data_IF_077773407888
#
_entry.id   IF_077773407888
#
_cell.length_a   1.000
_cell.length_b   1.000
_cell.length_c   1.000
_cell.angle_alpha   90.00
_cell.angle_beta   90.00
_cell.angle_gamma   90.00
#
_symmetry.space_group_name_H-M   'P 1'
#
loop_
_entity.id
_entity.type
_entity.pdbx_description
1 polymer ?
#
# COMPACT_ATOMS: atom_id res chain seq x y z
N UNK A 1 21.14 -0.75 -13.38
CA UNK A 1 19.82 -1.22 -13.76
C UNK A 1 19.86 -2.66 -13.17
N UNK A 2 18.58 -3.02 -13.14
CA UNK A 2 18.19 -4.19 -12.81
C UNK A 2 17.60 -4.97 -13.73
N UNK A 3 17.28 -6.47 -13.43
CA UNK A 3 16.33 -7.00 -14.48
C UNK A 3 14.83 -7.46 -13.61
N UNK A 4 13.92 -7.66 -14.27
CA UNK A 4 12.54 -8.54 -13.55
C UNK A 4 12.33 -7.71 -12.30
N UNK A 5 12.66 -6.83 -12.03
CA UNK A 5 12.12 -5.50 -10.69
C UNK A 5 10.57 -6.26 -10.30
N UNK A 6 10.08 -6.96 -8.90
CA UNK A 6 9.16 -7.23 -8.63
C UNK A 6 8.09 -6.51 -8.63
N UNK A 7 8.26 -5.19 -8.35
CA UNK A 7 7.39 -4.35 -8.21
C UNK A 7 6.75 -3.95 -9.50
N UNK A 8 7.78 -3.93 -10.58
CA UNK A 8 7.34 -3.60 -11.89
C UNK A 8 6.35 -4.80 -12.71
N UNK A 9 7.36 -5.75 -12.49
CA UNK A 9 6.35 -6.83 -13.20
C UNK A 9 5.38 -7.06 -12.06
N UNK A 10 5.00 -7.28 -11.08
CA UNK A 10 3.71 -7.48 -11.08
C UNK A 10 2.52 -6.15 -10.98
N UNK A 11 3.02 -5.14 -10.79
CA UNK A 11 2.36 -4.00 -11.53
C UNK A 11 2.17 -3.98 -12.85
N UNK A 12 2.93 -4.08 -13.58
CA UNK A 12 2.40 -4.08 -15.22
C UNK A 12 1.41 -5.83 -15.19
N UNK A 13 1.54 -6.70 -14.84
CA UNK A 13 0.83 -7.66 -14.73
C UNK A 13 -0.69 -7.30 -14.56
N UNK A 14 -0.96 -6.76 -13.32
CA UNK A 14 -2.03 -6.31 -13.07
C UNK A 14 -2.55 -4.97 -13.52
N UNK A 15 -1.89 -4.18 -14.38
CA UNK A 15 -2.42 -3.58 -15.28
C UNK A 15 -3.03 -4.31 -16.21
N UNK A 16 -2.27 -5.02 -16.86
CA UNK A 16 -2.58 -5.71 -18.09
C UNK A 16 -4.20 -6.71 -18.13
N UNK A 17 -4.41 -7.35 -16.66
CA UNK A 17 -5.60 -7.91 -16.25
C UNK A 17 -6.35 -6.97 -16.03
N UNK A 18 -6.26 -5.83 -15.28
CA UNK A 18 -7.31 -4.86 -15.17
C UNK A 18 -7.97 -4.52 -16.64
N UNK A 19 -6.83 -3.98 -17.49
CA UNK A 19 -7.40 -3.22 -19.05
C UNK A 19 -7.84 -4.62 -20.00
N UNK A 20 -8.22 -6.36 -19.80
CA UNK A 20 -8.81 -6.85 -20.28
C UNK A 20 -10.10 -6.83 -19.08
N UNK A 21 -10.17 -6.67 -17.80
CA UNK A 21 -11.15 -6.53 -17.61
C UNK A 21 -12.24 -5.73 -17.61
N UNK A 22 -11.43 -4.90 -17.93
CA UNK A 22 -12.12 -3.32 -18.56
C UNK A 22 -12.82 -3.46 -20.21
N UNK A 23 -12.06 -3.93 -20.99
CA UNK A 23 -12.43 -4.32 -22.30
C UNK A 23 -13.87 -5.43 -22.34
N UNK A 24 -13.77 -6.76 -21.55
CA UNK A 24 -14.57 -7.61 -21.33
C UNK A 24 -16.44 -6.43 -20.59
N UNK A 25 -15.97 -5.98 -19.74
CA UNK A 25 -16.95 -4.94 -18.97
C UNK A 25 -17.84 -3.66 -20.08
N UNK A 26 -16.67 -3.37 -20.90
CA UNK A 26 -17.23 -2.35 -22.19
C UNK A 26 -18.03 -2.79 -22.88
N UNK A 27 -17.36 -4.07 -23.99
CA UNK A 27 -17.94 -5.05 -24.84
C UNK A 27 -19.33 -5.45 -24.02
N UNK A 28 -19.51 -6.02 -23.23
CA UNK A 28 -20.82 -5.89 -22.82
C UNK A 28 -21.75 -4.78 -21.95
N UNK A 29 -21.64 -4.02 -21.10
CA UNK A 29 -22.40 -3.00 -20.93
C UNK A 29 -22.38 -2.08 -21.41
N UNK A 30 -21.51 -1.46 -22.41
CA UNK A 30 -21.12 -0.48 -23.11
C UNK A 30 -20.93 -0.45 -24.28
N UNK A 31 -21.14 -1.14 -25.24
CA UNK A 31 -20.68 -1.37 -26.53
C UNK A 31 -20.67 -0.30 -28.04
N UNK A 32 -21.68 0.74 -27.74
CA UNK A 32 -20.81 2.00 -28.75
C UNK A 32 -20.03 2.52 -28.01
N UNK A 33 -19.54 2.81 -26.64
CA UNK A 33 -18.72 3.57 -26.41
C UNK A 33 -17.21 2.67 -26.39
N UNK A 34 -17.49 1.51 -26.27
CA UNK A 34 -16.29 0.37 -26.72
C UNK A 34 -15.71 0.91 -28.31
N UNK A 35 -16.33 0.78 -29.30
CA UNK A 35 -16.65 1.04 -30.46
C UNK A 35 -15.50 2.52 -30.84
N UNK A 36 -16.06 3.21 -30.38
CA UNK A 36 -15.56 4.82 -29.91
C UNK A 36 -14.21 4.11 -29.64
N UNK A 37 -14.08 3.75 -28.04
CA UNK A 37 -12.94 3.73 -27.97
C UNK A 37 -11.52 2.92 -29.17
N UNK A 38 -12.32 2.10 -28.74
CA UNK A 38 -11.39 1.15 -30.30
C UNK A 38 -10.75 1.87 -31.34
N UNK A 39 -11.88 2.74 -31.30
CA UNK A 39 -11.18 3.07 -33.31
C UNK A 39 -10.35 4.36 -32.38
N UNK A 40 -10.35 5.30 -31.85
CA UNK A 40 -9.73 6.50 -31.30
C UNK A 40 -8.47 5.93 -30.93
N UNK A 41 -7.74 4.86 -29.90
CA UNK A 41 -6.81 4.10 -29.83
C UNK A 41 -6.40 3.07 -31.03
N UNK A 42 -6.78 2.91 -31.92
CA UNK A 42 -6.69 1.92 -32.96
C UNK A 42 -6.54 0.33 -32.62
N UNK A 43 -6.99 0.09 -31.43
CA UNK A 43 -6.82 -1.41 -30.78
C UNK A 43 -7.35 -2.43 -31.94
N UNK A 44 -5.98 -3.36 -31.26
CA UNK A 44 -6.66 -4.80 -32.13
C UNK A 44 -6.54 -5.26 -31.59
N UNK A 45 -7.29 -6.81 -31.49
CA UNK A 45 -7.91 -7.90 -30.82
C UNK A 45 -6.55 -8.62 -30.42
N UNK A 46 -5.37 -9.00 -31.51
CA UNK A 46 -4.12 -9.36 -31.80
C UNK A 46 -3.65 -9.41 -30.45
N UNK A 47 -3.52 -8.13 -30.26
CA UNK A 47 -2.95 -7.42 -28.46
C UNK A 47 -3.64 -8.10 -27.29
N UNK A 48 -4.62 -8.41 -26.78
CA UNK A 48 -4.96 -9.32 -25.95
C UNK A 48 -4.15 -10.18 -25.98
N UNK A 49 -4.44 -11.47 -27.03
CA UNK A 49 -3.74 -12.40 -26.91
C UNK A 49 -2.22 -12.61 -26.33
N UNK A 50 -1.59 -11.30 -26.81
CA UNK A 50 -0.18 -11.20 -26.15
C UNK A 50 -0.07 -11.17 -24.85
N UNK A 51 -1.02 -10.26 -24.29
CA UNK A 51 -1.23 -9.26 -22.99
C UNK A 51 -1.66 -10.85 -22.29
N UNK A 52 -1.96 -12.15 -22.88
CA UNK A 52 -2.55 -13.33 -22.04
C UNK A 52 -1.36 -13.77 -21.83
N UNK A 53 -0.13 -14.00 -23.00
CA UNK A 53 0.52 -14.62 -22.87
C UNK A 53 1.74 -14.08 -22.28
N UNK A 54 1.84 -12.56 -22.46
CA UNK A 54 2.64 -12.33 -21.28
C UNK A 54 1.98 -12.27 -19.91
N UNK A 55 0.85 -11.97 -19.21
CA UNK A 55 0.40 -12.49 -17.85
C UNK A 55 1.06 -13.74 -17.38
N UNK A 56 0.87 -14.54 -18.06
CA UNK A 56 0.97 -16.04 -17.94
C UNK A 56 2.33 -16.17 -17.53
N UNK A 57 3.19 -15.63 -18.42
CA UNK A 57 4.54 -15.82 -18.26
C UNK A 57 5.41 -14.59 -17.93
N UNK A 58 5.36 -13.79 -17.42
CA UNK A 58 5.88 -12.51 -16.67
C UNK A 58 6.59 -13.25 -15.89
N UNK A 59 7.96 -12.60 -15.48
CA UNK A 59 9.45 -13.15 -14.20
C UNK A 59 8.62 -12.49 -13.00
N UNK A 60 8.02 -13.69 -12.15
CA UNK A 60 7.99 -13.10 -10.84
C UNK A 60 9.39 -13.97 -9.88
N UNK A 61 9.98 -13.07 -9.26
CA UNK A 61 11.63 -14.00 -8.48
C UNK A 61 10.46 -14.04 -6.93
N UNK A 62 10.34 -15.12 -6.92
CA UNK A 62 10.27 -15.87 -5.36
C UNK A 62 10.98 -16.73 -4.86
N UNK A 63 11.56 -16.53 -3.83
CA UNK A 63 12.52 -17.57 -3.46
C UNK A 63 11.16 -18.55 -2.17
N UNK A 64 11.57 -19.62 -2.70
CA UNK A 64 10.39 -20.99 -1.69
C UNK A 64 10.59 -21.01 -0.38
N UNK A 65 12.19 -21.34 0.05
CA UNK A 65 13.06 -21.38 0.81
C UNK A 65 12.90 -20.84 1.79
N UNK A 66 12.85 -19.57 1.42
CA UNK A 66 12.87 -18.34 2.22
C UNK A 66 11.07 -17.43 2.90
N UNK A 67 10.34 -18.12 1.72
CA UNK A 67 9.14 -17.27 2.09
C UNK A 67 9.40 -16.12 1.68
N UNK A 68 9.79 -15.70 0.42
CA UNK A 68 10.11 -14.35 0.46
C UNK A 68 9.97 -14.20 -0.86
N UNK A 69 9.73 -12.92 -1.58
CA UNK A 69 9.38 -12.18 -2.99
C UNK A 69 11.24 -11.54 -3.10
N UNK A 70 11.47 -11.58 -3.91
CA UNK A 70 12.92 -11.05 -4.08
C UNK A 70 12.65 -9.68 -4.87
N UNK A 71 13.21 -9.02 -4.38
CA UNK A 71 13.37 -7.27 -5.37
C UNK A 71 13.43 -7.49 -6.75
N UNK A 72 14.44 -7.85 -7.18
CA UNK A 72 14.72 -8.59 -8.71
C UNK A 72 15.61 -9.35 -8.73
N UNK A 73 16.38 -10.06 -10.02
CA UNK A 73 16.36 -11.60 -10.22
C UNK A 73 18.17 -12.09 -9.62
N UNK A 74 18.53 -10.67 -9.08
CA UNK A 74 20.12 -10.77 -8.33
C UNK A 74 19.54 -10.34 -7.23
N UNK A 75 19.13 -10.05 -6.78
CA UNK A 75 19.25 -9.03 -5.55
C UNK A 75 19.57 -10.21 -4.26
N UNK A 76 19.15 -11.08 -4.08
CA UNK A 76 19.65 -12.41 -3.11
C UNK A 76 21.35 -12.48 -3.30
N UNK A 77 22.05 -12.32 -4.08
CA UNK A 77 23.32 -12.47 -4.79
C UNK A 77 24.28 -11.22 -4.03
N UNK A 78 23.45 -10.09 -4.39
CA UNK A 78 24.26 -9.20 -4.37
C UNK A 78 25.02 -9.29 -2.59
N UNK A 79 25.81 -8.34 -2.38
CA UNK A 79 26.67 -8.14 -0.42
C UNK A 79 25.70 -7.59 0.07
N UNK A 80 25.41 -7.89 1.43
CA UNK A 80 24.25 -7.28 2.40
C UNK A 80 25.03 -6.21 2.94
N UNK A 81 24.74 -5.00 3.11
CA UNK A 81 25.21 -3.63 3.56
C UNK A 81 25.23 -3.69 5.24
N UNK A 82 26.34 -3.14 5.72
CA UNK A 82 25.98 -3.26 7.29
C UNK A 82 25.34 -1.61 7.56
N UNK A 83 24.41 -1.05 7.27
CA UNK A 83 23.87 -0.13 7.98
C UNK A 83 24.44 0.23 9.26
N UNK A 84 24.97 0.24 9.80
CA UNK A 84 25.67 0.27 11.21
C UNK A 84 26.89 1.75 10.59
N UNK A 85 27.26 0.93 9.75
CA UNK A 85 28.36 1.75 9.22
C UNK A 85 28.29 2.47 8.66
N UNK A 86 27.17 3.19 8.22
CA UNK A 86 26.42 4.60 7.37
C UNK A 86 26.71 5.58 8.49
N UNK A 87 27.21 6.82 7.74
CA UNK A 87 27.20 8.31 8.89
C UNK A 87 25.78 8.85 8.42
N UNK A 88 24.86 9.29 9.26
CA UNK A 88 24.04 10.65 9.08
C UNK A 88 24.62 11.44 8.74
N UNK A 89 24.43 11.67 7.67
CA UNK A 89 25.07 13.56 7.02
C UNK A 89 24.04 14.16 6.47
N UNK A 90 24.07 15.42 6.02
CA UNK A 90 22.60 16.17 5.15
C UNK A 90 22.98 15.54 3.98
N UNK A 91 23.37 14.33 3.68
CA UNK A 91 23.18 13.54 2.19
C UNK A 91 22.57 12.60 2.38
N UNK A 92 22.19 11.78 1.60
CA UNK A 92 21.42 10.45 1.75
C UNK A 92 22.30 9.82 2.10
N UNK A 93 22.20 8.33 2.48
CA UNK A 93 22.74 7.77 3.32
C UNK A 93 23.32 6.99 2.40
N UNK A 94 22.88 6.22 1.07
CA UNK A 94 23.31 5.69 0.25
C UNK A 94 24.74 6.80 -0.55
N UNK A 95 24.25 7.73 -0.81
CA UNK A 95 25.44 8.82 -1.25
C UNK A 95 26.49 8.71 -0.86
N UNK A 96 26.57 8.71 0.50
CA UNK A 96 27.25 8.91 2.11
C UNK A 96 28.27 7.98 2.10
N UNK A 97 27.84 6.67 1.48
CA UNK A 97 28.46 5.23 1.95
C UNK A 97 28.74 4.41 1.08
N UNK A 98 28.25 4.43 0.14
CA UNK A 98 28.54 3.58 -1.32
C UNK A 98 29.12 4.48 -2.39
N UNK A 99 30.33 4.51 -2.90
CA UNK A 99 30.01 4.83 -4.58
C UNK A 99 28.83 4.52 -5.49
N UNK A 100 28.25 5.50 -6.26
CA UNK A 100 27.18 5.37 -7.17
C UNK A 100 27.34 3.99 -7.95
N UNK A 101 28.43 3.77 -8.60
CA UNK A 101 28.83 2.37 -9.43
C UNK A 101 28.36 1.22 -8.55
N UNK A 102 28.72 0.74 -7.31
CA UNK A 102 29.03 -0.06 -6.57
C UNK A 102 27.27 -0.19 -5.93
N UNK A 103 26.39 0.91 -6.33
CA UNK A 103 25.11 0.53 -5.59
C UNK A 103 24.20 -1.19 -5.99
N UNK A 104 24.44 -1.02 -7.24
CA UNK A 104 24.15 -2.99 -7.63
C UNK A 104 24.83 -3.68 -7.08
N UNK A 105 25.69 -3.94 -6.48
CA UNK A 105 26.52 -4.75 -6.00
C UNK A 105 26.14 -5.18 -4.39
N UNK A 106 25.54 -4.09 -3.49
CA UNK A 106 24.83 -4.29 -2.31
C UNK A 106 22.98 -4.46 -2.36
N UNK A 107 22.96 -5.42 -1.34
CA UNK A 107 21.18 -5.62 -0.67
C UNK A 107 20.98 -4.21 0.09
N UNK A 108 20.75 -3.28 -0.76
CA UNK A 108 20.33 -1.89 -0.44
C UNK A 108 19.26 -1.46 -0.93
N UNK A 109 18.11 -0.71 -0.36
CA UNK A 109 17.38 -0.39 -0.95
C UNK A 109 16.72 1.30 -0.46
N UNK A 110 16.85 2.42 -1.31
CA UNK A 110 16.80 4.10 -1.39
C UNK A 110 14.99 4.03 0.22
N UNK A 111 14.27 3.38 -0.79
CA UNK A 111 12.78 3.18 -0.05
C UNK A 111 12.20 1.97 -0.44
N UNK A 112 10.77 1.58 0.22
CA UNK A 112 10.16 0.75 0.05
C UNK A 112 9.86 0.33 -1.51
N UNK A 113 10.35 -0.98 -1.74
CA UNK A 113 10.17 -1.33 -3.48
C UNK A 113 9.15 -2.62 -2.99
N UNK A 114 9.50 -3.76 -2.81
CA UNK A 114 8.59 -5.01 -2.34
C UNK A 114 7.61 -4.80 -1.33
N UNK A 115 8.19 -3.82 -0.22
CA UNK A 115 6.62 -3.73 0.64
C UNK A 115 5.96 -2.95 0.38
N UNK A 116 6.15 -1.87 -0.53
CA UNK A 116 5.30 -0.86 -1.78
C UNK A 116 4.22 -1.42 -2.40
N UNK A 117 4.63 -2.69 -3.17
CA UNK A 117 4.09 -3.48 -4.09
C UNK A 117 2.80 -4.31 -3.10
N UNK A 118 3.31 -4.43 -1.76
CA UNK A 118 2.20 -5.55 -0.83
C UNK A 118 1.27 -4.59 0.03
N UNK A 119 1.69 -3.58 0.38
CA UNK A 119 0.60 -2.64 0.22
C UNK A 119 -0.10 -2.28 -1.08
N UNK A 120 0.38 -2.25 -2.18
CA UNK A 120 -0.47 -1.75 -3.10
C UNK A 120 -1.62 -2.89 -3.69
N UNK A 121 -1.04 -4.35 -3.95
CA UNK A 121 -1.70 -5.77 -4.34
C UNK A 121 -2.05 -6.42 -2.88
N UNK A 122 -2.03 -5.85 -2.12
CA UNK A 122 -2.52 -6.42 -0.31
C UNK A 122 -3.44 -7.81 -0.24
N UNK A 123 -4.01 -8.37 -1.77
CA UNK A 123 -4.60 -9.27 -1.60
C UNK A 123 -3.63 -10.42 -2.32
N UNK A 124 -2.77 -9.92 -2.98
CA UNK A 124 -1.64 -11.12 -3.56
C UNK A 124 -0.67 -11.81 -2.58
N UNK A 125 -0.56 -11.44 -0.93
CA UNK A 125 0.40 -11.86 -0.21
C UNK A 125 -0.49 -12.01 0.96
N UNK A 126 -0.05 -13.18 1.81
CA UNK A 126 0.08 -13.88 2.74
C UNK A 126 0.35 -12.55 4.37
N UNK A 127 -0.92 -12.42 5.09
CA UNK A 127 -0.21 -12.13 6.36
C UNK A 127 1.59 -12.62 6.37
N UNK A 128 1.73 -13.70 6.61
CA UNK A 128 3.47 -14.21 6.80
C UNK A 128 4.26 -13.69 5.92
N UNK A 129 4.02 -13.66 4.52
CA UNK A 129 4.72 -13.27 3.05
C UNK A 129 4.97 -11.63 3.83
N UNK A 130 4.20 -10.88 4.30
CA UNK A 130 4.34 -9.75 4.66
C UNK A 130 5.27 -9.65 5.81
N UNK A 131 5.10 -10.10 6.64
CA UNK A 131 5.72 -10.33 7.87
C UNK A 131 7.37 -10.83 7.52
N UNK A 132 7.52 -11.72 6.89
CA UNK A 132 9.17 -11.98 6.20
C UNK A 132 9.85 -10.86 5.57
N UNK A 133 9.15 -10.49 4.72
CA UNK A 133 9.27 -9.18 3.14
C UNK A 133 9.81 -8.36 4.29
N UNK A 134 8.61 -7.85 5.32
CA UNK A 134 9.40 -6.97 6.55
C UNK A 134 10.50 -7.02 7.14
N UNK A 135 10.81 -8.07 7.84
CA UNK A 135 11.82 -8.95 8.56
C UNK A 135 13.39 -8.44 7.62
N UNK A 136 12.95 -8.83 6.39
CA UNK A 136 14.09 -9.26 5.29
C UNK A 136 14.43 -7.25 4.91
N UNK A 137 13.46 -6.96 4.40
CA UNK A 137 13.79 -5.77 3.54
C UNK A 137 14.24 -4.23 4.72
N UNK A 138 13.01 -4.30 5.65
CA UNK A 138 13.35 -3.13 6.83
C UNK A 138 14.77 -2.99 6.96
N UNK A 139 15.75 -3.63 7.61
CA UNK A 139 17.07 -3.70 7.65
C UNK A 139 17.93 -2.71 6.87
N UNK A 140 17.46 -3.22 5.29
CA UNK A 140 18.22 -2.72 3.94
C UNK A 140 17.52 -1.34 3.86
N UNK A 141 16.88 -0.86 4.16
CA UNK A 141 16.17 -0.08 3.39
C UNK A 141 16.67 1.40 4.17
N UNK A 142 17.21 2.35 3.26
CA UNK A 142 18.08 3.78 3.76
C UNK A 142 17.27 4.55 4.35
N UNK A 143 15.61 5.28 3.88
CA UNK A 143 14.66 5.59 4.37
C UNK A 143 15.24 7.25 3.77
N UNK A 144 16.42 7.48 2.68
CA UNK A 144 16.66 8.28 1.66
C UNK A 144 15.62 9.17 0.97
N UNK A 145 14.01 8.63 1.64
CA UNK A 145 12.92 9.45 0.52
C UNK A 145 12.10 9.42 1.62
N UNK A 146 11.43 10.94 1.35
CA UNK A 146 10.10 11.18 2.16
C UNK A 146 9.06 9.94 1.80
N UNK A 147 9.21 9.44 0.90
CA UNK A 147 7.88 8.31 0.84
C UNK A 147 7.81 7.07 1.86
N UNK A 148 9.45 6.66 2.08
CA UNK A 148 9.27 5.84 2.70
C UNK A 148 9.24 5.14 3.99
N UNK A 149 9.06 6.38 4.91
CA UNK A 149 8.79 6.27 6.27
C UNK A 149 7.07 5.97 6.22
N UNK A 150 5.84 6.92 5.57
CA UNK A 150 4.79 6.59 5.03
C UNK A 150 4.08 4.74 5.25
N UNK A 151 5.16 4.46 3.99
CA UNK A 151 4.86 2.75 3.57
C UNK A 151 4.85 1.72 4.52
N UNK A 152 6.22 2.13 5.22
CA UNK A 152 6.68 1.44 6.73
C UNK A 152 5.81 1.25 7.70
N UNK A 153 5.14 2.80 7.87
CA UNK A 153 3.88 3.04 9.14
C UNK A 153 2.78 2.43 8.53
N UNK A 154 2.19 2.39 7.20
CA UNK A 154 0.91 1.39 7.22
C UNK A 154 1.67 -0.12 7.12
N UNK A 155 2.50 -0.89 6.73
CA UNK A 155 2.90 -1.87 6.12
C UNK A 155 3.11 -2.87 8.12
N UNK A 156 3.75 -1.60 8.88
CA UNK A 156 3.87 -2.12 10.43
C UNK A 156 2.59 -2.00 11.00
N UNK A 157 1.50 -1.48 10.31
CA UNK A 157 0.46 -1.60 11.09
C UNK A 157 -0.63 -2.79 11.06
N UNK A 158 -0.51 -3.21 9.31
CA UNK A 158 -0.87 -4.83 8.46
C UNK A 158 0.06 -5.73 9.28
N UNK A 159 0.66 -5.64 9.55
CA UNK A 159 1.24 -7.48 10.18
C UNK A 159 1.47 -6.86 12.37
N UNK A 160 0.71 -6.01 12.76
CA UNK A 160 0.18 -5.80 14.05
C UNK A 160 1.89 -5.63 14.64
N UNK A 161 2.38 -4.72 13.79
CA UNK A 161 3.97 -4.12 15.07
C UNK A 161 3.36 -2.74 14.79
N UNK A 162 2.14 -2.35 16.08
CA UNK A 162 1.98 -1.01 16.55
C UNK A 162 2.50 -0.13 16.69
N UNK A 163 4.06 -0.42 17.48
CA UNK A 163 4.83 0.52 18.19
C UNK A 163 5.55 1.23 17.32
N UNK A 164 6.07 -0.11 16.55
CA UNK A 164 6.92 0.29 15.36
C UNK A 164 6.15 1.26 13.97
N UNK A 165 4.43 0.70 13.61
CA UNK A 165 3.90 1.87 12.67
C UNK A 165 3.64 3.36 13.20
N UNK A 166 3.37 3.01 14.89
CA UNK A 166 3.89 4.40 15.37
C UNK A 166 4.77 5.43 15.44
N UNK A 167 6.11 4.60 15.69
CA UNK A 167 6.56 5.02 15.26
C UNK A 167 7.46 6.06 14.06
N UNK A 168 7.30 5.24 12.91
CA UNK A 168 7.35 5.16 11.21
C UNK A 168 6.27 6.80 11.22
N UNK A 169 4.82 6.46 11.38
CA UNK A 169 4.03 7.53 11.63
C UNK A 169 4.58 9.16 12.34
N UNK A 170 4.90 9.18 13.53
CA UNK A 170 5.70 10.39 14.27
C UNK A 170 6.87 10.99 13.12
N UNK A 171 7.43 10.32 12.49
CA UNK A 171 8.63 10.67 11.82
C UNK A 171 7.52 10.93 10.57
N UNK A 172 6.49 10.84 9.94
CA UNK A 172 6.14 11.78 8.62
C UNK A 172 5.35 12.59 9.03
N UNK A 173 4.62 12.23 10.09
CA UNK A 173 3.55 14.11 10.66
C UNK A 173 4.96 14.97 11.08
N UNK A 174 6.06 14.73 11.31
CA UNK A 174 6.88 15.61 11.73
C UNK A 174 7.83 16.05 10.41
N UNK A 175 7.84 15.35 9.49
CA UNK A 175 8.62 15.01 8.52
C UNK A 175 9.43 16.79 8.24
N UNK A 176 8.51 17.21 7.72
CA UNK A 176 9.29 18.70 7.36
C UNK A 176 9.09 19.46 8.40
N UNK A 177 8.55 19.76 9.78
CA UNK A 177 8.39 20.52 10.58
C UNK A 177 9.70 20.25 11.46
N UNK A 178 9.93 19.02 11.24
CA UNK A 178 11.80 18.68 11.95
C UNK A 178 12.68 18.39 11.05
N UNK A 179 12.70 18.90 9.88
CA UNK A 179 13.50 18.71 8.50
C UNK A 179 14.41 17.05 9.01
N UNK A 180 13.57 16.37 8.96
CA UNK A 180 14.18 14.91 8.74
C UNK A 180 15.11 14.63 8.01
N UNK A 181 15.23 15.25 6.78
CA UNK A 181 16.44 14.29 5.60
C UNK A 181 17.15 15.97 5.58
N UNK A 182 16.52 16.74 6.07
CA UNK A 182 17.77 17.89 6.30
C UNK A 182 17.89 18.79 4.96
N UNK A 183 16.71 18.97 4.29
CA UNK A 183 16.61 19.50 2.89
C UNK A 183 14.96 20.15 2.89
N UNK A 184 14.34 20.16 3.99
CA UNK A 184 12.68 20.86 3.77
C UNK A 184 13.31 22.36 2.97
N UNK A 185 14.08 22.91 3.17
CA UNK A 185 14.42 24.89 2.63
C UNK A 185 14.50 23.86 0.86
N UNK A 186 14.66 23.33 0.39
CA UNK A 186 14.25 22.89 -1.05
C UNK A 186 13.16 22.74 -1.48
N UNK A 187 12.04 22.62 -0.47
CA UNK A 187 10.49 22.39 -0.70
C UNK A 187 9.87 21.86 0.43
N UNK A 188 8.93 21.62 0.37
CA UNK A 188 8.06 20.32 1.17
C UNK A 188 7.84 19.51 0.44
N UNK A 189 7.85 18.40 1.09
CA UNK A 189 7.38 16.91 0.94
C UNK A 189 6.05 16.20 0.82
N UNK A 190 5.44 16.94 -0.54
CA UNK A 190 3.98 16.41 -0.82
C UNK A 190 3.44 14.91 -0.42
N UNK A 191 4.47 14.23 -1.37
CA UNK A 191 3.66 13.27 -0.92
C UNK A 191 4.15 12.28 0.30
N UNK A 192 4.93 12.79 1.44
CA UNK A 192 4.48 12.67 2.36
C UNK A 192 3.46 12.88 3.31
N UNK A 193 3.00 13.97 2.72
CA UNK A 193 1.17 14.60 3.06
C UNK A 193 0.30 13.74 2.97
N UNK A 194 0.33 12.99 1.78
CA UNK A 194 -0.06 12.31 0.88
C UNK A 194 0.20 10.32 1.88
N UNK A 195 1.20 10.33 2.29
CA UNK A 195 1.72 9.27 2.75
C UNK A 195 1.03 8.92 4.10
N UNK A 196 1.25 10.38 5.16
CA UNK A 196 0.97 10.81 6.20
C UNK A 196 -0.63 10.44 6.67
N UNK A 197 -1.47 10.68 5.54
CA UNK A 197 -2.94 10.05 5.58
C UNK A 197 -3.32 9.05 5.64
N UNK A 198 -2.30 8.34 4.28
CA UNK A 198 -2.36 7.11 4.18
C UNK A 198 -2.25 6.43 5.37
N UNK A 199 -1.33 6.18 6.00
CA UNK A 199 -1.17 5.71 7.63
C UNK A 199 -1.95 5.30 8.54
N UNK A 200 -2.59 6.78 8.23
CA UNK A 200 -3.78 6.28 10.03
C UNK A 200 -4.99 5.66 8.98
N UNK A 201 -5.00 6.20 7.53
CA UNK A 201 -6.41 5.30 6.53
C UNK A 201 -6.21 3.96 6.08
N UNK A 202 -5.17 3.81 6.02
CA UNK A 202 -5.17 1.64 5.49
C UNK A 202 -3.85 1.33 6.31
N UNK A 203 -3.15 2.07 7.26
CA UNK A 203 -2.51 1.19 8.41
C UNK A 203 -3.28 1.19 9.31
N UNK A 204 -3.53 2.37 10.53
CA UNK A 204 -4.31 2.32 11.66
C UNK A 204 -5.72 2.07 11.59
N UNK A 205 -6.01 2.40 10.31
CA UNK A 205 -7.85 2.17 10.61
C UNK A 205 -7.99 0.64 9.78
N UNK A 206 -7.10 -0.19 9.02
CA UNK A 206 -6.74 -0.99 8.51
C UNK A 206 -7.86 -1.09 6.94
N UNK A 207 -7.96 -0.06 6.66
CA UNK A 207 -9.49 0.21 5.33
C UNK A 207 -9.03 -0.40 4.61
N UNK A 208 -9.41 -1.20 3.59
CA UNK A 208 -9.28 -1.96 2.52
C UNK A 208 -10.56 -2.26 1.75
N UNK A 209 -10.39 -1.99 0.42
CA UNK A 209 -11.20 -2.15 -0.75
C UNK A 209 -11.31 -3.71 -1.28
N UNK A 210 -12.12 -4.22 -1.93
CA UNK A 210 -12.08 -5.78 -2.68
C UNK A 210 -13.04 -5.07 -3.20
N UNK A 211 -13.52 -6.49 -4.16
CA UNK A 211 -14.61 -6.07 -5.07
C UNK A 211 -16.10 -5.86 -4.38
N UNK A 212 -16.01 -6.60 -3.56
CA UNK A 212 -17.73 -6.48 -2.78
C UNK A 212 -17.66 -5.60 -1.30
N UNK A 213 -16.43 -5.68 -0.69
CA UNK A 213 -16.78 -4.95 0.37
C UNK A 213 -15.83 -3.32 0.69
N UNK A 214 -16.39 -3.21 1.80
CA UNK A 214 -15.36 -1.75 2.34
C UNK A 214 -14.79 -2.85 3.80
N UNK A 215 -14.14 -3.45 3.70
CA UNK A 215 -12.78 -3.89 4.80
C UNK A 215 -12.25 -3.08 5.77
N UNK A 216 -12.69 -2.97 6.97
CA UNK A 216 -12.19 -1.67 8.39
C UNK A 216 -11.47 -2.96 9.19
N UNK A 217 -10.32 -3.09 9.45
CA UNK A 217 -9.24 -3.80 10.61
C UNK A 217 -8.68 -2.69 11.66
N UNK A 218 -9.14 -2.35 12.64
CA UNK A 218 -9.18 -1.15 13.21
C UNK A 218 -7.66 -1.73 14.30
N UNK A 219 -6.70 -0.79 13.93
CA UNK A 219 -5.31 -0.92 15.29
C UNK A 219 -4.90 -0.03 15.79
N UNK A 220 -5.89 0.44 16.39
CA UNK A 220 -5.21 1.93 16.91
C UNK A 220 -4.11 1.93 18.37
N UNK A 221 -2.92 2.52 17.66
CA UNK A 221 -1.80 2.80 18.83
C UNK A 221 -2.20 3.41 19.83
N UNK A 222 -1.40 2.78 20.85
CA UNK A 222 -1.36 3.13 22.52
C UNK A 222 -1.90 4.58 22.74
N UNK A 223 -0.91 4.96 21.84
CA UNK A 223 -0.79 6.71 22.52
C UNK A 223 -1.81 7.35 22.09
N UNK A 224 -3.27 7.16 20.81
CA UNK A 224 -4.19 7.73 20.87
C UNK A 224 -5.59 7.24 21.65
N UNK A 225 -6.00 7.72 22.16
CA UNK A 225 -7.92 7.34 22.68
C UNK A 225 -8.77 7.03 21.50
N UNK A 226 -8.71 7.89 19.89
CA UNK A 226 -9.76 7.87 19.12
C UNK A 226 -8.96 8.43 18.24
N UNK A 227 -9.51 7.70 17.02
CA UNK A 227 -9.65 8.77 15.73
C UNK A 227 -10.86 8.53 14.85
N UNK A 228 -10.66 10.16 14.10
CA UNK A 228 -12.12 10.19 13.46
C UNK A 228 -11.99 10.73 11.89
N UNK A 229 -12.27 10.09 10.79
CA UNK A 229 -12.53 10.97 9.38
C UNK A 229 -13.40 10.66 8.87
N UNK A 230 -13.46 11.34 7.31
CA UNK A 230 -14.28 11.10 6.73
C UNK A 230 -13.60 10.38 5.63
N UNK A 231 -14.61 9.55 4.99
CA UNK A 231 -13.92 9.04 3.16
C UNK A 231 -15.42 8.89 1.96
N UNK A 232 -15.40 9.23 0.75
CA UNK A 232 -15.98 9.08 0.17
C UNK A 232 -15.67 7.67 -0.58
N UNK A 233 -16.91 6.80 -0.48
CA UNK A 233 -16.88 5.06 -1.04
C UNK A 233 -18.34 4.97 -2.14
N UNK A 234 -18.05 4.89 -3.33
CA UNK A 234 -18.78 4.48 -3.92
C UNK A 234 -20.25 5.66 -4.11
N UNK A 235 -19.60 6.91 -3.88
CA UNK A 235 -20.56 8.05 -4.03
C UNK A 235 -21.38 7.97 -3.03
N UNK A 236 -20.84 7.68 -1.53
CA UNK A 236 -21.52 7.69 -0.21
C UNK A 236 -20.79 8.30 0.45
N UNK A 237 -21.09 9.51 1.32
CA UNK A 237 -20.28 9.63 2.49
C UNK A 237 -19.88 9.00 3.79
N UNK A 238 -19.02 8.58 4.81
CA UNK A 238 -18.82 7.29 5.50
C UNK A 238 -17.94 8.41 6.22
N UNK A 239 -18.18 8.79 7.79
CA UNK A 239 -17.71 9.19 9.40
C UNK A 239 -17.02 7.94 9.88
N UNK A 240 -15.94 7.53 9.79
CA UNK A 240 -15.84 6.64 10.56
C UNK A 240 -14.82 7.40 12.12
N UNK A 241 -14.56 5.98 12.77
CA UNK A 241 -14.46 6.44 14.30
C UNK A 241 -13.90 5.60 14.43
N UNK A 242 -13.23 4.86 15.40
CA UNK A 242 -12.46 4.18 16.07
C UNK A 242 -11.95 4.75 17.79
N UNK A 243 -12.23 3.98 19.00
CA UNK A 243 -11.62 4.21 20.20
C UNK A 243 -10.88 3.15 20.60
N UNK A 244 -10.50 2.92 21.94
CA UNK A 244 -10.05 1.45 22.83
C UNK A 244 -11.55 1.06 22.81
N UNK A 245 -12.55 1.19 23.03
CA UNK A 245 -14.21 0.86 23.54
C UNK A 245 -14.70 0.56 21.65
N UNK A 246 -14.84 1.39 21.24
CA UNK A 246 -15.54 1.13 19.93
C UNK A 246 -15.34 0.87 18.06
N UNK A 247 -15.82 0.71 17.90
CA UNK A 247 -15.83 0.82 16.02
C UNK A 247 -17.25 1.57 15.43
N UNK A 248 -17.05 2.35 15.31
CA UNK A 248 -18.79 3.37 14.55
C UNK A 248 -18.10 3.55 13.51
N UNK A 249 -19.20 3.11 12.31
CA UNK A 249 -19.14 3.58 10.82
C UNK A 249 -20.25 4.35 10.63
N UNK A 250 -20.78 5.41 10.25
CA UNK A 250 -21.81 7.00 10.21
C UNK A 250 -22.06 6.81 8.58
N UNK A 251 -22.98 6.58 8.03
CA UNK A 251 -23.58 6.98 6.71
C UNK A 251 -24.04 8.23 6.74
N UNK A 252 -22.86 9.19 5.97
CA UNK A 252 -23.53 10.81 6.60
C UNK A 252 -24.15 11.17 5.28
N UNK A 253 -24.19 11.09 3.98
CA UNK A 253 -24.49 11.02 3.04
C UNK A 253 -24.64 9.81 2.23
N UNK A 254 -25.82 9.51 1.86
CA UNK A 254 -26.17 8.37 0.98
C UNK A 254 -26.48 8.61 -0.50
N UNK A 255 -26.03 7.76 -1.49
CA UNK A 255 -26.33 7.95 -2.93
C UNK A 255 -27.76 6.59 -3.51
N UNK A 256 -28.84 6.46 -2.58
CA UNK A 256 -29.37 5.41 -2.49
C UNK A 256 -28.80 3.76 -3.11
N UNK A 257 -27.43 3.67 -2.54
CA UNK A 257 -27.21 2.48 -2.77
C UNK A 257 -26.71 1.80 -1.76
N UNK A 258 -26.55 0.51 -1.37
CA UNK A 258 -26.17 -0.12 -0.14
C UNK A 258 -24.74 -0.61 0.07
N UNK A 259 -24.46 -0.49 1.05
CA UNK A 259 -22.94 -0.51 1.38
C UNK A 259 -22.82 -1.79 1.67
N UNK A 260 -21.89 -2.41 1.68
CA UNK A 260 -21.55 -4.32 2.68
C UNK A 260 -20.08 -3.82 2.81
N UNK A 261 -20.49 -4.06 4.09
CA UNK A 261 -19.10 -3.27 5.28
C UNK A 261 -18.54 -4.85 5.71
N UNK A 262 -17.50 -4.69 6.06
CA UNK A 262 -16.90 -5.59 6.98
C UNK A 262 -16.07 -4.67 7.85
N UNK A 263 -16.42 -5.09 9.11
CA UNK A 263 -15.26 -4.59 10.38
C UNK A 263 -15.08 -5.84 10.62
N UNK A 264 -14.10 -5.93 10.94
CA UNK A 264 -12.65 -6.89 11.59
C UNK A 264 -13.31 -8.45 10.70
N UNK A 265 -13.89 -9.14 11.42
CA UNK A 265 -14.71 -10.35 10.79
C UNK A 265 -16.16 -10.31 10.76
N UNK A 266 -16.70 -9.25 10.79
CA UNK A 266 -18.27 -9.15 11.13
C UNK A 266 -18.60 -8.30 9.44
N UNK A 267 -19.95 -8.60 8.56
CA UNK A 267 -20.29 -8.02 7.82
C UNK A 267 -21.83 -7.23 7.96
N UNK A 268 -21.72 -6.11 7.52
CA UNK A 268 -23.06 -5.14 7.93
C UNK A 268 -23.29 -5.28 6.59
N UNK A 269 -24.45 -4.74 6.44
CA UNK A 269 -25.33 -3.52 5.07
C UNK A 269 -25.41 -2.18 6.16
N UNK A 270 -24.52 -0.94 5.22
CA UNK A 270 -25.19 0.46 5.35
C UNK A 270 -26.09 0.95 4.56
N UNK A 271 -26.95 1.40 5.00
CA UNK A 271 -27.90 2.23 4.08
C UNK A 271 -29.23 3.54 4.80
N UNK A 272 -29.90 4.09 4.10
CA UNK A 272 -30.39 4.85 4.56
C UNK A 272 -31.13 4.28 5.78
N UNK A 273 -32.13 2.97 6.01
CA UNK A 273 -32.38 2.73 6.95
C UNK A 273 -31.24 2.37 7.72
N UNK A 274 -30.41 1.91 8.16
CA UNK A 274 -29.32 1.29 8.89
C UNK A 274 -27.98 2.56 8.60
N UNK A 275 -28.38 3.56 9.36
CA UNK A 275 -27.39 4.43 9.00
C UNK A 275 -26.30 4.57 9.70
N UNK A 276 -25.83 3.93 11.10
CA UNK A 276 -24.76 3.70 11.31
C UNK A 276 -24.76 2.27 12.05
N UNK A 277 -23.39 1.57 12.43
CA UNK A 277 -22.92 0.48 12.83
C UNK A 277 -21.88 1.10 14.53
N UNK A 278 -22.23 0.38 15.29
CA UNK A 278 -21.55 0.53 16.43
C UNK A 278 -20.94 -0.92 16.71
N UNK A 279 -19.63 -1.54 16.84
CA UNK A 279 -19.26 -2.67 17.29
C UNK A 279 -18.02 -2.30 18.83
N UNK A 280 -18.65 -3.02 19.86
CA UNK A 280 -18.05 -2.93 20.92
C UNK A 280 -16.92 -3.87 21.06
N UNK A 281 -15.42 -3.50 20.91
CA UNK A 281 -13.95 -3.81 21.26
C UNK A 281 -14.45 -5.05 22.34
N UNK A 282 -14.88 -4.56 23.85
CA UNK A 282 -15.18 -5.42 25.18
C UNK A 282 -16.19 -6.06 24.79
N UNK A 283 -16.61 -7.47 24.20
CA UNK A 283 -17.91 -8.15 24.06
C UNK A 283 -18.70 -7.92 25.67
N UNK A 284 -19.79 -6.66 25.29
CA UNK A 284 -20.99 -6.68 25.82
C UNK A 284 -22.00 -6.59 24.29
N UNK A 285 -23.17 -7.25 24.38
CA UNK A 285 -24.09 -7.13 23.77
C UNK A 285 -24.60 -6.19 22.87
#
# INVERSE_FOLDING_TARGET
>A
IVNNNLYTNMMAQQNLILAKNLIRLMKEKYPSEWERLKNKVSFSEEEISKWDDIIENITICYNVELDLYEEDDMYLSRVPLDMNKAKPTAKRIIDSTIPYEALMLYQVTKQADVLHLMKNLHWRFTHQQKVNAWKYYVPKTCFDSSLAFSIHAVMAAQIDLQEEAYNYFKVCANFDIRNVLLNTVSGLHFANFGGTWQAVVFGFAGLQVDEYHLKISPNLPRAWKSISFHIWYRGNLLKIYFSQESTEVYLKHANGKDICLKVSDTEFILNESNNHIKLSINGDE
#
